data_IF_381250884098
#
_entry.id   IF_381250884098
#
_cell.length_a   1.000
_cell.length_b   1.000
_cell.length_c   1.000
_cell.angle_alpha   90.00
_cell.angle_beta   90.00
_cell.angle_gamma   90.00
#
_symmetry.space_group_name_H-M   'P 1'
#
loop_
_entity.id
_entity.type
_entity.pdbx_description
1 polymer ?
#
# COMPACT_ATOMS: atom_id res chain seq x y z
N UNK A 1 21.23 4.96 12.80
CA UNK A 1 20.11 4.10 12.60
C UNK A 1 19.06 4.61 11.38
N UNK A 2 18.75 4.06 10.43
CA UNK A 2 17.50 4.26 9.08
C UNK A 2 17.22 3.46 8.93
N UNK A 3 16.12 3.86 8.08
CA UNK A 3 15.22 2.72 7.39
C UNK A 3 16.03 1.72 6.32
N UNK A 4 15.84 0.26 6.74
CA UNK A 4 16.84 -0.71 5.85
C UNK A 4 15.89 -1.18 4.80
N UNK A 5 14.46 -1.41 5.01
CA UNK A 5 13.91 -1.86 3.99
C UNK A 5 12.22 -1.04 4.30
N UNK A 6 11.65 -1.68 3.42
CA UNK A 6 9.76 -1.85 3.35
C UNK A 6 9.16 -2.57 3.36
N UNK A 7 8.50 -2.93 3.68
CA UNK A 7 7.09 -3.91 3.50
C UNK A 7 5.89 -3.66 3.72
N UNK A 8 5.44 -4.28 2.50
CA UNK A 8 3.77 -3.27 2.52
C UNK A 8 3.22 -4.43 2.17
N UNK A 9 1.83 -4.01 2.57
CA UNK A 9 0.55 -5.28 2.64
C UNK A 9 -0.72 -4.55 1.83
N UNK A 10 -1.34 -5.19 0.50
CA UNK A 10 -2.68 -4.86 -0.36
C UNK A 10 -2.24 -3.41 -0.28
N UNK A 11 -1.05 -2.59 -1.35
CA UNK A 11 -0.75 -1.61 -1.00
C UNK A 11 -1.53 -0.48 -2.17
N UNK A 12 -2.32 0.50 -1.74
CA UNK A 12 -3.38 1.35 -2.72
C UNK A 12 -2.12 2.30 -3.29
N UNK A 13 -1.60 2.01 -3.81
CA UNK A 13 -0.49 2.57 -4.72
C UNK A 13 -0.67 3.29 -5.80
N UNK A 14 -2.02 3.43 -6.57
CA UNK A 14 -2.50 3.56 -7.86
C UNK A 14 -4.19 4.30 -8.28
N UNK A 15 -4.19 4.78 -6.78
CA UNK A 15 -5.60 6.18 -7.10
C UNK A 15 -5.27 7.07 -7.72
N UNK A 16 -4.41 7.44 -7.83
CA UNK A 16 -4.41 8.71 -8.64
C UNK A 16 -3.36 8.62 -9.47
N UNK A 17 -3.57 8.66 -10.71
CA UNK A 17 -2.53 8.67 -12.17
C UNK A 17 -2.28 9.52 -12.56
N UNK A 18 -1.12 10.49 -11.88
CA UNK A 18 -0.16 10.97 -13.13
C UNK A 18 0.01 12.73 -12.84
N UNK A 19 -0.90 13.45 -11.90
CA UNK A 19 -1.33 14.51 -12.00
C UNK A 19 -1.85 15.62 -10.39
N UNK A 20 -0.95 16.63 -9.67
CA UNK A 20 -1.61 17.08 -8.60
C UNK A 20 -3.48 16.97 -8.61
N UNK A 21 -4.26 16.50 -8.34
CA UNK A 21 -5.28 16.57 -7.92
C UNK A 21 -5.97 17.34 -6.54
N UNK A 22 -4.83 17.89 -6.30
CA UNK A 22 -5.70 18.65 -4.83
C UNK A 22 -7.04 19.28 -5.01
N UNK A 23 -7.48 19.78 -6.59
CA UNK A 23 -8.45 20.10 -7.02
C UNK A 23 -9.97 19.38 -7.14
N UNK A 24 -10.03 18.24 -6.83
CA UNK A 24 -10.57 17.12 -6.38
C UNK A 24 -11.19 16.78 -4.99
N UNK A 25 -10.25 17.80 -4.25
CA UNK A 25 -10.44 18.23 -2.43
C UNK A 25 -10.61 19.47 -2.36
N UNK A 26 -10.49 20.64 -3.10
CA UNK A 26 -11.07 22.10 -2.63
C UNK A 26 -12.38 22.12 -1.47
N UNK A 27 -13.11 21.10 -1.85
CA UNK A 27 -13.99 21.15 -0.57
C UNK A 27 -13.74 20.80 0.79
N UNK A 28 -12.72 20.51 0.55
CA UNK A 28 -12.11 19.09 2.04
C UNK A 28 -11.92 20.34 3.59
N UNK A 29 -11.86 21.65 3.34
CA UNK A 29 -11.70 22.91 4.42
C UNK A 29 -12.83 22.42 5.60
N UNK A 30 -13.15 21.32 6.19
CA UNK A 30 -14.82 21.56 7.06
C UNK A 30 -14.18 20.70 7.73
N UNK A 31 -12.75 19.95 8.24
CA UNK A 31 -12.48 19.73 9.34
C UNK A 31 -12.17 18.47 9.22
N UNK A 32 -11.83 17.29 10.42
CA UNK A 32 -12.01 15.85 10.44
C UNK A 32 -13.28 15.15 10.15
N UNK A 33 -12.81 14.24 9.12
CA UNK A 33 -14.32 13.61 9.65
C UNK A 33 -14.49 11.93 9.81
N UNK A 34 -15.29 11.64 10.58
CA UNK A 34 -15.57 10.21 10.66
C UNK A 34 -15.91 9.20 9.70
N UNK A 35 -15.01 8.47 9.61
CA UNK A 35 -15.73 7.04 8.31
C UNK A 35 -15.91 5.66 9.06
N UNK A 36 -17.23 5.44 9.16
CA UNK A 36 -17.55 4.07 9.37
C UNK A 36 -16.39 2.81 9.06
N UNK A 37 -15.92 2.15 10.38
CA UNK A 37 -14.85 1.25 10.17
C UNK A 37 -15.93 0.01 10.04
N UNK A 38 -15.31 -0.83 9.11
CA UNK A 38 -15.86 -2.30 8.93
C UNK A 38 -15.84 -3.04 9.75
N UNK A 39 -16.82 -3.33 10.43
CA UNK A 39 -17.21 -4.14 12.01
C UNK A 39 -17.55 -3.44 13.20
N UNK A 40 -17.54 -4.34 14.06
CA UNK A 40 -17.81 -3.63 15.48
C UNK A 40 -16.79 -2.37 16.11
N UNK A 41 -16.14 -1.97 15.52
CA UNK A 41 -15.00 -0.35 15.71
C UNK A 41 -15.67 0.64 16.13
N UNK A 42 -15.42 1.77 16.80
CA UNK A 42 -15.09 3.21 17.01
C UNK A 42 -14.57 3.83 15.51
N UNK A 43 -15.10 4.52 14.83
CA UNK A 43 -14.93 5.49 14.12
C UNK A 43 -13.61 5.98 13.83
N UNK A 44 -12.95 5.69 12.59
CA UNK A 44 -12.27 6.26 12.17
C UNK A 44 -12.07 7.80 12.22
N UNK A 45 -11.68 8.65 12.75
CA UNK A 45 -11.20 10.07 12.73
C UNK A 45 -10.40 10.70 11.60
N UNK A 46 -10.53 10.77 10.27
CA UNK A 46 -9.62 11.48 8.95
C UNK A 46 -9.74 12.55 9.28
N UNK A 47 -8.43 13.32 9.57
CA UNK A 47 -8.25 14.59 8.86
C UNK A 47 -7.84 15.02 7.48
N UNK A 48 -9.07 15.56 7.30
CA UNK A 48 -8.89 15.91 5.74
C UNK A 48 -7.68 16.51 4.95
N UNK A 49 -6.73 16.71 5.92
CA UNK A 49 -5.41 17.52 5.45
C UNK A 49 -4.52 16.10 4.87
N UNK A 50 -4.71 14.84 5.62
CA UNK A 50 -4.10 13.34 5.33
C UNK A 50 -4.24 13.52 3.76
N UNK A 51 -5.59 13.43 3.09
CA UNK A 51 -6.64 13.32 2.66
C UNK A 51 -5.88 14.79 1.24
N UNK A 52 -5.32 15.39 1.34
CA UNK A 52 -4.83 16.74 0.53
C UNK A 52 -3.73 16.43 -0.13
N UNK A 53 -2.60 15.99 1.32
CA UNK A 53 -1.79 15.48 1.24
C UNK A 53 -1.50 14.25 0.10
N UNK A 54 -2.42 13.66 0.42
CA UNK A 54 -2.61 11.91 -0.27
C UNK A 54 -2.41 12.29 -1.74
N UNK A 55 -3.38 13.32 -2.09
CA UNK A 55 -3.83 14.07 -3.65
C UNK A 55 -2.86 14.79 -4.45
N UNK A 56 -1.92 15.31 -3.00
CA UNK A 56 -0.59 15.69 -4.06
C UNK A 56 0.45 14.94 -4.41
N UNK A 57 0.74 13.76 -3.87
CA UNK A 57 1.92 12.65 -3.51
C UNK A 57 1.78 12.33 -5.25
N UNK A 58 2.75 11.99 -5.42
CA UNK A 58 3.07 12.21 -6.83
C UNK A 58 3.90 10.34 -7.06
N UNK A 59 2.80 9.56 -6.97
CA UNK A 59 3.13 8.16 -6.52
C UNK A 59 3.92 7.55 -7.67
N UNK A 60 3.68 7.92 -8.93
CA UNK A 60 4.64 6.94 -10.39
C UNK A 60 6.09 7.49 -9.93
N UNK A 61 6.40 9.08 -9.85
CA UNK A 61 7.72 9.87 -9.72
C UNK A 61 8.48 8.59 -8.48
N UNK A 62 7.38 8.53 -6.90
CA UNK A 62 8.43 8.10 -6.41
C UNK A 62 8.67 6.79 -6.25
N UNK A 63 7.39 5.86 -7.12
CA UNK A 63 7.64 4.20 -7.33
C UNK A 63 9.27 4.10 -7.68
N UNK A 64 9.23 5.06 -8.87
CA UNK A 64 10.79 5.16 -9.77
C UNK A 64 12.03 5.03 -8.79
N UNK A 65 11.99 5.77 -8.02
CA UNK A 65 13.24 6.41 -6.88
C UNK A 65 13.17 5.93 -5.63
N UNK A 66 12.02 4.54 -5.51
CA UNK A 66 12.22 3.93 -4.46
C UNK A 66 13.43 2.65 -4.31
N UNK A 67 14.69 2.63 -3.83
CA UNK A 67 15.78 1.93 -4.18
C UNK A 67 15.90 1.17 -2.72
N UNK A 68 15.52 1.68 -1.91
CA UNK A 68 15.17 0.39 -0.57
C UNK A 68 14.74 -0.77 -0.74
N UNK A 69 15.42 -1.83 -0.78
CA UNK A 69 14.72 -2.98 -0.72
C UNK A 69 12.99 -3.21 0.00
N UNK A 70 12.16 -3.57 -0.79
CA UNK A 70 10.89 -3.33 -0.50
C UNK A 70 10.23 -5.08 -1.13
N UNK A 71 9.31 -5.24 -0.14
CA UNK A 71 8.67 -6.27 -0.06
C UNK A 71 7.18 -6.10 -0.62
N UNK A 72 6.46 -6.47 -1.52
CA UNK A 72 5.44 -6.33 -1.28
C UNK A 72 4.26 -7.80 -1.37
N UNK A 73 3.50 -7.91 -0.40
CA UNK A 73 2.34 -8.93 -0.68
C UNK A 73 1.17 -8.65 -0.75
N UNK A 74 0.64 -9.50 -1.71
CA UNK A 74 -0.40 -8.99 -2.27
C UNK A 74 -1.85 -10.57 -2.31
N UNK A 75 -2.73 -10.53 -2.36
CA UNK A 75 -3.76 -11.41 -2.29
C UNK A 75 -4.14 -11.18 -3.60
N UNK A 76 -4.02 -12.49 -4.12
CA UNK A 76 -4.57 -12.67 -5.86
C UNK A 76 -6.34 -12.66 -5.72
N UNK A 77 -7.17 -12.62 -5.02
CA UNK A 77 -8.63 -12.45 -4.85
C UNK A 77 -9.11 -11.31 -3.97
N UNK A 78 -8.21 -10.74 -3.40
CA UNK A 78 -8.47 -9.21 -3.00
C UNK A 78 -9.17 -8.32 -4.19
N UNK A 79 -10.36 -8.09 -3.44
CA UNK A 79 -11.25 -7.07 -3.64
C UNK A 79 -11.41 -5.62 -3.63
N UNK A 80 -11.08 -5.56 -2.25
CA UNK A 80 -10.09 -3.91 -2.23
C UNK A 80 -9.85 -2.99 -2.67
N UNK A 81 -8.09 -4.03 -3.06
CA UNK A 81 -6.89 -3.76 -3.54
C UNK A 81 -6.72 -4.86 -4.97
N UNK A 82 -6.77 -4.63 -6.22
CA UNK A 82 -7.20 -5.32 -7.13
C UNK A 82 -5.42 -5.60 -7.79
N UNK A 83 -5.38 -6.97 -7.69
CA UNK A 83 -3.80 -6.96 -8.05
C UNK A 83 -3.31 -6.68 -9.23
N UNK A 84 -4.32 -6.27 -10.41
CA UNK A 84 -3.83 -5.54 -11.36
C UNK A 84 -2.99 -4.34 -11.14
N UNK A 85 -3.89 -3.61 -9.99
CA UNK A 85 -3.29 -2.20 -9.47
C UNK A 85 -1.57 -2.58 -9.44
N UNK A 86 -1.82 -3.42 -8.16
CA UNK A 86 -0.21 -3.69 -7.40
C UNK A 86 1.13 -3.94 -8.31
N UNK A 87 0.28 -4.85 -9.30
CA UNK A 87 1.54 -5.58 -10.09
C UNK A 87 1.95 -3.97 -11.22
N UNK A 88 1.12 -3.05 -11.83
CA UNK A 88 1.33 -1.77 -12.49
C UNK A 88 2.35 -0.94 -11.45
N UNK A 89 1.94 -0.97 -10.14
CA UNK A 89 2.90 -0.18 -9.53
C UNK A 89 4.14 -1.06 -9.35
N UNK A 90 4.38 -2.28 -9.04
CA UNK A 90 5.90 -2.94 -8.82
C UNK A 90 6.40 -2.54 -9.97
N UNK A 91 5.91 -2.69 -11.53
CA UNK A 91 6.71 -2.51 -12.75
C UNK A 91 6.53 -1.13 -12.73
N UNK A 92 6.60 -0.03 -12.23
CA UNK A 92 7.05 0.97 -12.03
C UNK A 92 8.85 1.08 -11.15
N UNK A 93 8.51 0.29 -9.97
CA UNK A 93 9.90 0.42 -9.19
C UNK A 93 11.17 -0.10 -9.62
N UNK A 94 12.19 0.04 -9.55
CA UNK A 94 13.47 -0.60 -10.26
C UNK A 94 13.45 -1.57 -10.11
N UNK A 95 13.62 -2.42 -11.51
CA UNK A 95 13.51 -4.02 -11.27
C UNK A 95 14.73 -4.51 -11.47
N UNK A 96 15.08 -4.50 -10.11
CA UNK A 96 16.34 -5.09 -9.26
C UNK A 96 15.93 -6.84 -8.34
N UNK A 97 17.18 -6.91 -7.99
CA UNK A 97 16.72 -7.94 -6.90
C UNK A 97 16.38 -7.66 -5.45
N UNK A 98 16.67 -6.43 -4.98
CA UNK A 98 16.06 -5.99 -4.14
C UNK A 98 14.20 -5.31 -3.97
N UNK A 99 13.66 -5.41 -4.85
CA UNK A 99 12.43 -5.52 -5.15
C UNK A 99 11.41 -6.82 -5.18
N UNK A 100 11.05 -7.52 -4.58
CA UNK A 100 10.03 -8.58 -4.57
C UNK A 100 8.07 -8.45 -4.53
N UNK A 101 7.85 -8.80 -5.44
CA UNK A 101 6.14 -8.93 -5.05
C UNK A 101 5.76 -10.04 -4.99
N UNK A 102 5.48 -10.95 -3.93
CA UNK A 102 4.74 -11.86 -3.68
C UNK A 102 2.99 -11.82 -3.60
N UNK A 103 2.70 -13.06 -4.68
CA UNK A 103 1.51 -13.14 -4.74
C UNK A 103 0.44 -14.50 -3.87
N UNK A 104 0.20 -14.20 -3.30
CA UNK A 104 -0.36 -15.07 -2.29
C UNK A 104 -1.80 -15.87 -2.66
N UNK A 105 -1.94 -17.19 -3.02
CA UNK A 105 -2.76 -17.32 -3.97
C UNK A 105 -4.48 -17.84 -3.24
N UNK A 106 -5.68 -17.19 -3.51
CA UNK A 106 -7.03 -17.12 -3.11
C UNK A 106 -6.86 -16.43 -1.85
N UNK A 107 -5.74 -15.33 -1.62
CA UNK A 107 -5.84 -14.73 -0.50
C UNK A 107 -6.66 -13.20 -0.88
N UNK A 108 -7.73 -13.15 0.27
CA UNK A 108 -8.06 -12.14 0.40
C UNK A 108 -7.16 -10.57 0.84
N UNK A 109 -7.99 -9.57 1.13
CA UNK A 109 -7.48 -8.70 1.54
C UNK A 109 -7.31 -8.05 2.86
N UNK A 110 -7.92 -9.20 3.95
CA UNK A 110 -7.29 -9.46 5.35
C UNK A 110 -6.03 -10.69 5.42
N UNK A 111 -6.15 -11.05 4.43
CA UNK A 111 -5.53 -12.83 4.57
C UNK A 111 -5.44 -13.56 5.83
N UNK A 112 -6.81 -13.71 6.00
CA UNK A 112 -7.09 -14.56 7.13
C UNK A 112 -6.57 -16.42 7.31
N UNK A 113 -6.43 -16.97 8.11
CA UNK A 113 -5.86 -18.66 9.12
C UNK A 113 -4.52 -18.38 7.89
N UNK A 114 -4.66 -19.30 7.18
CA UNK A 114 -3.51 -20.20 6.50
C UNK A 114 -2.75 -19.04 5.65
N UNK A 115 -3.60 -18.47 5.00
CA UNK A 115 -2.96 -16.95 4.50
C UNK A 115 -2.29 -15.76 5.04
N UNK A 116 -2.68 -16.00 6.26
CA UNK A 116 -2.02 -14.82 7.61
C UNK A 116 -0.50 -15.63 7.67
N UNK A 117 -0.61 -16.72 8.14
CA UNK A 117 0.50 -17.60 7.71
C UNK A 117 2.21 -17.26 6.97
N UNK A 118 1.24 -17.66 5.86
CA UNK A 118 2.05 -17.22 4.39
C UNK A 118 2.64 -16.01 4.06
N UNK A 119 1.88 -15.01 4.79
CA UNK A 119 1.83 -13.34 4.73
C UNK A 119 3.27 -13.15 5.66
N UNK A 120 2.80 -13.97 7.10
CA UNK A 120 3.97 -13.72 8.24
C UNK A 120 5.50 -14.55 7.79
N UNK A 121 5.69 -15.87 7.31
CA UNK A 121 6.42 -16.18 6.55
C UNK A 121 7.17 -15.60 5.56
N UNK A 122 7.19 -14.82 4.61
CA UNK A 122 7.19 -14.09 3.52
C UNK A 122 8.17 -12.76 4.47
N UNK A 123 7.15 -12.07 4.99
CA UNK A 123 7.89 -11.04 5.77
C UNK A 123 8.86 -11.22 6.52
N UNK A 124 9.15 -12.56 7.66
CA UNK A 124 10.30 -13.10 7.98
C UNK A 124 11.25 -13.19 7.13
N UNK A 125 10.72 -14.22 6.78
CA UNK A 125 12.26 -13.88 5.43
C UNK A 125 13.12 -13.18 5.02
N UNK A 126 11.73 -12.10 3.86
CA UNK A 126 12.30 -10.64 3.93
C UNK A 126 13.33 -9.97 4.74
N UNK A 127 13.06 -10.00 6.33
CA UNK A 127 13.47 -9.33 6.85
C UNK A 127 15.05 -9.65 7.59
N UNK A 128 15.05 -10.80 7.46
CA UNK A 128 16.28 -11.50 7.85
C UNK A 128 17.45 -12.06 6.91
N UNK A 129 16.85 -11.15 5.80
CA UNK A 129 17.90 -10.84 4.65
C UNK A 129 18.49 -9.38 5.10
N UNK A 130 17.64 -8.37 5.66
CA UNK A 130 18.26 -7.20 5.79
C UNK A 130 18.08 -6.26 7.17
N UNK A 131 18.49 -7.42 8.37
CA UNK A 131 18.06 -7.16 9.58
C UNK A 131 18.72 -8.13 10.28
#
# INVERSE_FOLDING_TARGET
PGITTYVFWAPFFLLHTTRDQTNWFNDLNKGPVELPTSGDGEPVIIDMSFVAEVAKFQVKPALKKLNLPTLIIQGTTDDQVLLKLTKKAFSLMPQDDNHKLVEVQNATHDFEEKHLQEFIKETVNWLKIYF
#
